data_IF_957685548178
#
_entry.id   IF_957685548178
#
_cell.length_a   1.000
_cell.length_b   1.000
_cell.length_c   1.000
_cell.angle_alpha   90.00
_cell.angle_beta   90.00
_cell.angle_gamma   90.00
#
_symmetry.space_group_name_H-M   'P 1'
#
loop_
_entity.id
_entity.type
_entity.pdbx_description
1 polymer ?
#
# COMPACT_ATOMS: atom_id res chain seq x y z
N UNK A 1 -58.32 -12.50 -79.88
CA UNK A 1 -57.21 -12.22 -79.90
C UNK A 1 -56.89 -10.91 -79.00
N UNK A 2 -55.98 -11.00 -77.83
CA UNK A 2 -55.68 -9.84 -77.51
C UNK A 2 -56.34 -9.55 -75.92
N UNK A 3 -55.94 -10.26 -74.89
CA UNK A 3 -55.69 -10.05 -73.59
C UNK A 3 -54.90 -8.50 -73.28
N UNK A 4 -55.74 -7.44 -72.36
CA UNK A 4 -54.52 -6.40 -71.44
C UNK A 4 -54.75 -6.65 -70.13
N UNK A 5 -53.97 -7.12 -69.78
CA UNK A 5 -54.15 -6.93 -67.94
C UNK A 5 -53.36 -5.85 -68.01
N UNK A 6 -54.25 -4.72 -66.64
CA UNK A 6 -54.52 -3.97 -66.25
C UNK A 6 -53.79 -4.24 -64.59
N UNK A 7 -52.33 -3.87 -64.16
CA UNK A 7 -51.24 -4.63 -63.58
C UNK A 7 -51.72 -3.47 -62.34
N UNK A 8 -52.24 -3.71 -60.84
CA UNK A 8 -52.04 -3.30 -59.64
C UNK A 8 -50.84 -2.64 -59.12
N UNK A 9 -50.21 -1.25 -59.54
CA UNK A 9 -49.15 -1.36 -58.48
C UNK A 9 -49.34 -0.87 -57.02
N UNK A 10 -49.34 -1.86 -56.56
CA UNK A 10 -48.88 -2.07 -54.69
C UNK A 10 -47.94 -1.79 -54.26
N UNK A 11 -48.19 0.13 -53.88
CA UNK A 11 -47.13 0.60 -53.45
C UNK A 11 -46.81 -0.04 -51.52
N UNK A 12 -45.59 -0.63 -51.66
CA UNK A 12 -44.69 -1.39 -50.21
C UNK A 12 -44.05 -0.51 -49.70
N UNK A 13 -45.18 0.66 -48.71
CA UNK A 13 -44.57 1.35 -47.91
C UNK A 13 -43.87 0.53 -46.66
N UNK A 14 -42.23 0.67 -47.08
CA UNK A 14 -41.51 -0.39 -45.67
C UNK A 14 -41.20 0.66 -44.51
N UNK A 15 -42.13 0.93 -43.42
CA UNK A 15 -41.86 1.42 -42.53
C UNK A 15 -40.87 0.65 -41.14
N UNK A 16 -39.44 1.57 -41.42
CA UNK A 16 -38.57 1.17 -40.61
C UNK A 16 -38.99 0.89 -39.87
N UNK A 17 -39.00 -0.20 -38.83
CA UNK A 17 -39.66 0.39 -37.00
C UNK A 17 -38.00 0.29 -36.90
N UNK A 18 -37.32 1.45 -36.41
CA UNK A 18 -36.29 1.66 -35.41
C UNK A 18 -36.39 1.51 -34.53
N UNK A 19 -36.06 -0.10 -34.08
CA UNK A 19 -35.97 -0.58 -32.59
C UNK A 19 -34.60 -0.04 -32.19
N UNK A 20 -34.96 1.29 -31.59
CA UNK A 20 -34.17 1.71 -30.57
C UNK A 20 -33.88 0.62 -29.67
N UNK A 21 -32.68 0.06 -29.69
CA UNK A 21 -32.00 -0.48 -29.00
C UNK A 21 -31.60 0.45 -27.55
N UNK A 22 -31.82 0.38 -25.95
CA UNK A 22 -31.48 0.85 -25.32
C UNK A 22 -29.63 0.15 -25.69
N UNK A 23 -29.40 1.37 -25.57
CA UNK A 23 -27.29 0.79 -25.11
C UNK A 23 -27.62 0.60 -23.95
N UNK A 24 -27.31 -1.06 -24.15
CA UNK A 24 -26.76 -1.74 -22.90
C UNK A 24 -25.47 -1.01 -22.05
N UNK A 25 -26.42 -0.43 -20.81
CA UNK A 25 -24.56 -0.02 -20.01
C UNK A 25 -23.90 -1.15 -20.04
N UNK A 26 -22.68 0.03 -20.44
CA UNK A 26 -21.49 -1.16 -20.33
C UNK A 26 -21.34 -2.07 -19.33
N UNK A 27 -21.33 -3.24 -19.53
CA UNK A 27 -21.83 -3.99 -18.26
C UNK A 27 -19.78 -4.49 -17.65
N UNK A 28 -19.74 -3.22 -16.65
CA UNK A 28 -18.30 -3.51 -15.81
C UNK A 28 -19.04 -3.61 -14.33
N UNK A 29 -18.02 -4.15 -13.97
CA UNK A 29 -18.08 -4.26 -12.25
C UNK A 29 -16.60 -3.87 -11.72
N UNK A 30 -16.87 -3.54 -10.42
CA UNK A 30 -15.58 -2.96 -9.68
C UNK A 30 -15.44 -4.21 -8.76
N UNK A 31 -14.39 -4.38 -9.41
CA UNK A 31 -13.25 -5.49 -8.21
C UNK A 31 -12.38 -5.25 -7.15
N UNK A 32 -12.48 -5.23 -6.24
CA UNK A 32 -11.96 -5.10 -4.76
C UNK A 32 -10.35 -6.65 -4.84
N UNK A 33 -9.40 -6.19 -4.96
CA UNK A 33 -8.18 -7.18 -4.47
C UNK A 33 -7.53 -7.00 -3.13
N UNK A 34 -7.53 -7.63 -2.31
CA UNK A 34 -7.15 -7.86 -0.83
C UNK A 34 -5.53 -8.74 -1.09
N UNK A 35 -4.97 -8.52 -0.43
CA UNK A 35 -3.81 -9.50 -0.48
C UNK A 35 -4.20 -10.98 0.44
N UNK A 36 -3.46 -11.66 -0.49
CA UNK A 36 -3.40 -13.15 0.01
C UNK A 36 -5.24 -13.38 -0.12
N UNK A 37 -5.71 -12.65 -0.95
CA UNK A 37 -7.34 -13.13 -1.62
C UNK A 37 -8.20 -13.15 0.05
N UNK A 38 -8.00 -12.04 1.00
CA UNK A 38 -8.38 -11.88 2.10
C UNK A 38 -9.70 -11.24 1.55
N UNK A 39 -10.50 -12.40 2.70
CA UNK A 39 -11.87 -11.50 2.30
C UNK A 39 -12.85 -10.44 3.42
N UNK A 40 -11.57 -9.89 4.49
CA UNK A 40 -11.92 -9.20 5.05
C UNK A 40 -10.44 -8.16 5.59
N UNK A 41 -10.26 -6.96 5.82
CA UNK A 41 -9.50 -6.48 6.21
C UNK A 41 -9.11 -6.26 7.49
N UNK A 42 -8.23 -7.13 7.83
CA UNK A 42 -7.83 -7.08 9.45
C UNK A 42 -6.61 -6.11 9.93
N UNK A 43 -6.87 -5.00 11.05
CA UNK A 43 -5.75 -3.90 10.92
C UNK A 43 -6.04 -4.42 12.74
N UNK A 44 -4.99 -4.67 13.08
CA UNK A 44 -4.10 -4.94 14.48
C UNK A 44 -3.27 -3.77 14.85
N UNK A 45 -3.75 -3.62 15.90
CA UNK A 45 -2.38 -2.33 16.39
C UNK A 45 -2.88 -0.69 15.42
N UNK A 46 -2.72 0.12 16.37
CA UNK A 46 -2.55 1.62 15.95
C UNK A 46 -1.65 2.18 14.41
N UNK A 47 -0.43 1.52 14.03
CA UNK A 47 0.37 1.56 12.88
C UNK A 47 -0.12 0.77 12.01
N UNK A 48 -1.19 -0.22 12.12
CA UNK A 48 -1.57 -0.82 10.94
C UNK A 48 -2.22 -0.38 9.64
N UNK A 49 -2.19 -0.62 8.42
CA UNK A 49 -2.86 -0.07 7.52
C UNK A 49 -2.36 -1.11 6.16
N UNK A 50 -3.38 -0.44 5.47
CA UNK A 50 -4.02 -1.35 3.51
C UNK A 50 -3.93 -0.33 2.53
N UNK A 51 -3.37 -0.94 1.68
CA UNK A 51 -3.55 -0.36 0.55
C UNK A 51 -4.24 -0.94 -0.36
N UNK A 52 -5.65 -0.50 -0.76
CA UNK A 52 -6.84 -0.81 -1.74
C UNK A 52 -6.38 -0.57 -2.80
N UNK A 53 -6.47 -1.80 -3.45
CA UNK A 53 -6.94 -1.97 -4.96
C UNK A 53 -8.03 -2.11 -5.76
N UNK A 54 -8.38 -1.28 -6.38
CA UNK A 54 -10.10 -1.39 -6.71
C UNK A 54 -9.77 -1.41 -8.24
N UNK A 55 -10.21 -2.37 -8.98
CA UNK A 55 -10.37 -2.68 -10.19
C UNK A 55 -11.34 -2.60 -10.63
N UNK A 56 -11.61 -1.50 -12.24
CA UNK A 56 -13.02 -2.00 -13.39
C UNK A 56 -12.54 -2.86 -14.32
N UNK A 57 -13.55 -3.79 -14.69
CA UNK A 57 -13.52 -4.94 -14.93
C UNK A 57 -14.39 -5.00 -15.85
N UNK A 58 -14.26 -5.20 -17.41
CA UNK A 58 -15.08 -5.20 -18.51
C UNK A 58 -15.70 -6.81 -18.42
N UNK A 59 -17.35 -6.67 -18.65
CA UNK A 59 -17.92 -8.26 -18.27
C UNK A 59 -17.18 -8.72 -19.50
N UNK A 60 -17.73 -7.80 -20.89
CA UNK A 60 -18.10 -8.64 -21.98
C UNK A 60 -16.16 -9.15 -22.86
N UNK A 61 -15.48 -7.71 -22.55
CA UNK A 61 -14.17 -8.16 -23.26
C UNK A 61 -13.01 -8.68 -22.06
N UNK A 62 -13.24 -8.88 -20.90
CA UNK A 62 -12.14 -8.84 -19.98
C UNK A 62 -11.30 -8.22 -19.51
N UNK A 63 -11.12 -6.94 -20.13
CA UNK A 63 -10.38 -5.75 -20.15
C UNK A 63 -10.31 -5.37 -18.78
N UNK A 64 -9.41 -5.07 -18.13
CA UNK A 64 -8.97 -4.45 -16.42
C UNK A 64 -8.64 -2.98 -16.63
N UNK A 65 -8.67 -2.09 -15.57
CA UNK A 65 -7.94 -1.04 -15.55
C UNK A 65 -8.22 -0.68 -14.22
N UNK A 66 -6.47 -0.13 -13.67
CA UNK A 66 -7.07 0.35 -12.36
C UNK A 66 -7.45 1.77 -11.59
N UNK A 67 -8.43 1.74 -11.19
CA UNK A 67 -9.49 2.80 -10.69
C UNK A 67 -9.16 3.19 -9.21
N UNK A 68 -8.29 2.58 -8.71
CA UNK A 68 -8.05 2.98 -7.35
C UNK A 68 -8.16 4.36 -6.82
N UNK A 69 -7.35 5.49 -7.79
CA UNK A 69 -7.31 7.16 -7.06
C UNK A 69 -8.66 7.32 -8.22
N UNK A 70 -9.34 6.72 -8.73
CA UNK A 70 -10.32 7.10 -9.53
C UNK A 70 -12.20 7.22 -8.57
N UNK A 71 -11.85 6.56 -7.50
CA UNK A 71 -12.81 5.61 -6.60
C UNK A 71 -13.48 7.08 -5.79
N UNK A 72 -14.39 7.31 -5.30
CA UNK A 72 -14.73 7.79 -4.07
C UNK A 72 -14.71 6.88 -2.76
N UNK A 73 -14.18 7.16 -1.73
CA UNK A 73 -14.28 6.40 -0.65
C UNK A 73 -15.12 6.53 0.32
N UNK A 74 -16.11 6.09 1.16
CA UNK A 74 -16.52 5.99 2.11
C UNK A 74 -16.55 4.72 3.28
N UNK A 75 -16.65 5.20 4.15
CA UNK A 75 -16.61 4.53 5.55
C UNK A 75 -17.27 4.68 6.52
N UNK A 76 -18.01 3.67 6.85
CA UNK A 76 -19.43 3.00 8.06
C UNK A 76 -19.44 2.33 8.69
N UNK A 77 -19.31 2.42 10.46
CA UNK A 77 -19.40 3.35 10.73
C UNK A 77 -18.26 4.30 10.77
N UNK A 78 -18.54 5.66 10.75
CA UNK A 78 -17.11 6.75 10.98
C UNK A 78 -16.78 6.81 12.44
N UNK A 79 -15.28 6.94 11.93
CA UNK A 79 -14.53 6.89 13.27
C UNK A 79 -13.41 5.76 13.20
N UNK A 80 -14.03 3.97 12.59
CA UNK A 80 -13.13 3.18 12.79
C UNK A 80 -11.97 3.21 12.01
N UNK A 81 -12.16 3.72 10.93
CA UNK A 81 -11.36 3.44 9.79
C UNK A 81 -10.86 4.86 8.58
N UNK A 82 -10.49 5.73 8.57
CA UNK A 82 -9.64 6.14 7.41
C UNK A 82 -8.76 5.92 6.24
N UNK A 83 -9.97 6.29 4.76
CA UNK A 83 -9.17 6.09 3.63
C UNK A 83 -8.74 7.08 2.69
N UNK A 84 -7.53 7.55 2.49
CA UNK A 84 -7.31 8.84 1.62
C UNK A 84 -7.40 8.19 0.56
N UNK A 85 -7.22 9.51 -0.49
CA UNK A 85 -7.91 9.32 -1.73
C UNK A 85 -6.91 8.80 -3.11
N UNK A 86 -6.47 8.00 -2.67
CA UNK A 86 -5.37 6.78 -2.93
C UNK A 86 -4.87 5.88 -2.48
N UNK A 87 -6.36 5.65 -1.26
CA UNK A 87 -7.15 4.25 -1.09
C UNK A 87 -6.36 3.68 -0.06
N UNK A 88 -5.44 4.76 0.47
CA UNK A 88 -4.83 4.03 1.82
C UNK A 88 -5.30 3.83 3.05
N UNK A 89 -5.99 2.39 3.51
CA UNK A 89 -6.69 2.53 4.89
C UNK A 89 -5.91 2.72 5.59
N UNK A 90 -6.18 3.44 7.19
CA UNK A 90 -5.58 3.64 8.35
C UNK A 90 -6.76 3.28 9.47
N UNK A 91 -6.03 2.70 10.70
CA UNK A 91 -6.68 2.33 11.70
C UNK A 91 -7.41 3.75 12.68
N UNK A 92 -8.35 4.05 13.02
CA UNK A 92 -8.69 4.92 14.05
C UNK A 92 -8.77 5.27 15.39
N UNK A 93 -9.67 3.71 15.39
CA UNK A 93 -10.18 2.57 16.68
C UNK A 93 -10.62 1.67 16.83
N UNK A 94 -10.91 0.64 17.55
CA UNK A 94 -11.47 -1.02 17.89
C UNK A 94 -12.34 -0.89 16.92
N UNK A 95 -13.01 -1.87 16.17
CA UNK A 95 -14.76 -2.16 15.68
C UNK A 95 -14.74 -2.22 14.25
N UNK A 96 -15.78 -2.61 13.89
CA UNK A 96 -16.00 -3.25 12.98
C UNK A 96 -16.67 -2.17 11.33
N UNK A 97 -15.84 -2.21 10.55
CA UNK A 97 -16.58 -1.44 9.67
C UNK A 97 -16.54 -1.85 7.98
N UNK A 98 -17.19 -1.07 7.26
CA UNK A 98 -17.42 -0.99 5.83
C UNK A 98 -16.66 0.01 4.77
N UNK A 99 -15.67 -0.60 4.40
CA UNK A 99 -15.19 1.03 3.60
C UNK A 99 -16.08 0.39 2.02
N UNK A 100 -16.80 1.45 1.08
CA UNK A 100 -17.46 1.36 0.53
C UNK A 100 -16.52 2.27 -1.06
N UNK A 101 -15.89 1.41 -1.61
CA UNK A 101 -15.42 2.03 -2.99
C UNK A 101 -16.01 2.54 -3.97
N UNK A 102 -16.73 3.97 -4.70
CA UNK A 102 -17.91 3.92 -5.62
C UNK A 102 -16.88 5.11 -6.81
N UNK A 103 -17.10 4.53 -8.16
CA UNK A 103 -16.85 4.88 -9.26
C UNK A 103 -18.14 5.63 -9.50
N UNK A 104 -19.67 5.28 -9.60
CA UNK A 104 -20.28 6.26 -9.93
C UNK A 104 -21.73 5.38 -9.54
N UNK A 105 -22.50 5.54 -9.50
CA UNK A 105 -24.02 5.30 -8.81
C UNK A 105 -23.92 4.10 -8.36
N UNK A 106 -23.90 3.01 -9.55
CA UNK A 106 -23.94 1.68 -9.93
C UNK A 106 -22.64 1.03 -9.74
N UNK A 107 -21.52 1.03 -9.73
CA UNK A 107 -20.14 0.67 -9.82
C UNK A 107 -19.79 1.18 -8.15
N UNK A 108 -19.97 -0.14 -7.26
CA UNK A 108 -19.59 -0.31 -6.27
C UNK A 108 -19.05 -1.22 -5.66
N UNK A 109 -17.77 -1.71 -4.89
CA UNK A 109 -17.05 -2.46 -4.39
C UNK A 109 -17.18 -2.49 -2.68
N UNK A 110 -17.48 -3.00 -2.04
CA UNK A 110 -17.12 -3.06 -0.20
C UNK A 110 -16.13 -3.92 0.03
N UNK A 111 -15.27 -3.12 1.06
CA UNK A 111 -13.86 -3.94 1.58
C UNK A 111 -14.82 -4.29 3.40
N UNK A 112 -15.22 -4.81 4.24
CA UNK A 112 -15.43 -5.26 5.27
C UNK A 112 -14.05 -5.24 6.22
N UNK A 113 -13.82 -4.59 6.94
CA UNK A 113 -12.81 -4.09 7.89
C UNK A 113 -13.34 -4.67 9.43
N UNK A 114 -11.97 -4.75 10.05
CA UNK A 114 -12.13 -5.37 11.43
C UNK A 114 -10.82 -4.90 12.13
N UNK A 115 -10.61 -3.50 13.03
CA UNK A 115 -9.73 -2.99 13.91
C UNK A 115 -10.19 -3.80 14.85
N UNK A 116 -8.50 -4.08 15.39
CA UNK A 116 -8.53 -4.34 17.04
C UNK A 116 -7.15 -3.77 17.28
N UNK A 117 -6.97 -4.40 19.22
CA UNK A 117 -5.64 -3.74 19.72
C UNK A 117 -4.85 -2.73 19.26
N UNK A 118 -5.86 -1.84 18.59
CA UNK A 118 -6.10 -0.50 18.46
C UNK A 118 -4.95 0.63 19.78
N UNK A 119 -4.98 0.22 21.23
CA UNK A 119 -4.80 0.68 22.46
C UNK A 119 -3.26 -0.07 22.54
N UNK A 120 -2.59 -1.30 21.64
CA UNK A 120 -1.97 -2.24 21.88
C UNK A 120 -0.84 -1.94 20.62
N UNK A 121 0.49 -0.93 20.82
CA UNK A 121 1.48 -0.71 19.26
C UNK A 121 2.12 -1.65 19.99
N UNK A 122 2.02 -2.46 18.69
CA UNK A 122 3.17 -3.83 18.75
C UNK A 122 4.33 -3.30 18.63
N UNK A 123 5.41 -3.85 19.33
CA UNK A 123 7.16 -3.23 18.69
C UNK A 123 7.53 -2.94 17.90
N UNK A 124 8.29 -2.51 17.53
CA UNK A 124 8.85 -2.30 16.42
C UNK A 124 9.88 -3.13 16.06
N UNK A 125 10.06 -3.94 14.90
CA UNK A 125 11.12 -5.03 14.98
C UNK A 125 11.71 -5.06 13.53
N UNK A 126 13.07 -5.06 13.86
CA UNK A 126 13.91 -4.82 13.20
C UNK A 126 14.16 -5.33 11.50
N UNK A 127 13.94 -6.41 10.92
CA UNK A 127 13.00 -7.12 9.67
C UNK A 127 12.13 -6.28 9.72
N UNK A 128 11.41 -6.64 9.83
CA UNK A 128 9.67 -5.97 9.23
C UNK A 128 9.60 -4.76 9.12
N UNK A 129 10.46 -3.51 10.13
CA UNK A 129 9.86 -2.09 9.62
C UNK A 129 11.09 -1.65 9.46
N UNK A 130 12.58 -1.64 10.82
CA UNK A 130 13.66 -1.00 10.40
C UNK A 130 14.49 -1.23 9.21
N UNK A 131 14.82 -2.58 8.81
CA UNK A 131 15.34 -2.95 7.15
C UNK A 131 14.68 -2.36 6.26
N UNK A 132 13.54 -2.56 6.06
CA UNK A 132 12.66 -1.63 4.40
C UNK A 132 12.65 0.22 4.57
N UNK A 133 12.79 0.38 5.60
CA UNK A 133 13.38 1.51 5.92
C UNK A 133 15.03 2.04 5.24
N UNK A 134 15.14 1.42 6.14
CA UNK A 134 17.38 1.54 5.47
C UNK A 134 17.08 0.81 4.03
N UNK A 135 16.65 0.16 3.43
CA UNK A 135 16.44 0.04 1.97
C UNK A 135 15.94 1.23 1.19
N UNK A 136 14.30 1.59 1.51
CA UNK A 136 14.01 3.10 1.00
C UNK A 136 15.37 3.59 0.92
N UNK A 137 16.04 4.36 2.28
CA UNK A 137 16.46 5.11 2.43
C UNK A 137 18.12 4.70 0.98
N UNK A 138 18.19 3.91 0.75
CA UNK A 138 19.65 3.25 -0.42
C UNK A 138 20.49 2.78 0.97
N UNK A 139 20.32 2.49 1.90
CA UNK A 139 21.62 2.94 2.99
C UNK A 139 22.23 1.24 2.46
N UNK A 140 21.29 0.19 2.60
CA UNK A 140 22.00 -1.08 2.49
C UNK A 140 22.02 -1.61 0.76
N UNK A 141 21.96 -0.50 -0.02
CA UNK A 141 22.51 -0.43 -1.28
C UNK A 141 23.67 -1.25 -1.93
N UNK A 142 23.82 -1.37 -3.21
CA UNK A 142 25.53 -1.84 -3.54
C UNK A 142 26.17 -0.44 -3.57
N UNK A 143 25.33 0.66 -4.00
CA UNK A 143 26.38 1.65 -3.91
C UNK A 143 26.84 2.81 -2.30
N UNK A 144 25.87 1.52 -1.34
CA UNK A 144 26.16 2.81 0.30
C UNK A 144 26.76 1.21 0.77
N UNK A 145 26.19 0.64 2.17
CA UNK A 145 26.65 -0.10 2.87
C UNK A 145 26.25 -1.80 2.44
N UNK A 146 25.40 -1.91 1.38
CA UNK A 146 25.22 -3.05 0.70
C UNK A 146 26.31 -4.08 -0.04
N UNK A 147 27.22 -3.38 -0.09
CA UNK A 147 28.66 -3.98 -0.94
C UNK A 147 29.03 -4.89 0.38
N UNK A 148 29.63 -6.13 -0.56
CA UNK A 148 30.46 -7.02 0.40
C UNK A 148 31.23 -6.43 1.42
N UNK A 149 31.90 -5.25 0.66
CA UNK A 149 33.07 -5.07 1.94
C UNK A 149 32.69 -3.62 2.85
N UNK A 150 31.35 -3.23 2.21
CA UNK A 150 30.75 -2.57 3.01
C UNK A 150 31.32 -1.36 3.07
N UNK A 151 31.18 -0.04 3.70
CA UNK A 151 31.89 1.25 3.91
C UNK A 151 32.25 1.95 5.32
N UNK A 152 33.59 2.63 5.21
CA UNK A 152 33.90 3.02 6.16
C UNK A 152 33.32 2.20 7.56
N UNK A 153 33.98 1.22 7.30
CA UNK A 153 34.22 0.13 8.63
C UNK A 153 32.62 -0.32 8.98
N UNK A 154 31.60 0.06 8.52
CA UNK A 154 30.16 -0.34 8.13
C UNK A 154 29.65 -1.32 7.23
N UNK A 155 29.01 -2.00 7.35
CA UNK A 155 28.33 -3.23 6.29
C UNK A 155 26.69 -3.55 6.49
N UNK A 156 26.39 -3.28 5.96
CA UNK A 156 24.38 -4.20 5.49
C UNK A 156 24.74 -5.07 4.43
N UNK A 157 23.98 -6.04 4.52
CA UNK A 157 24.11 -6.98 3.15
C UNK A 157 22.79 -6.39 2.30
N UNK A 158 23.12 -6.52 1.55
CA UNK A 158 22.27 -6.38 0.08
C UNK A 158 21.25 -6.17 0.37
N UNK A 159 20.01 -5.05 0.56
CA UNK A 159 18.65 -4.96 0.09
C UNK A 159 17.94 -5.97 1.64
N UNK A 160 19.06 -6.33 2.39
CA UNK A 160 18.43 -6.56 4.05
C UNK A 160 18.79 -8.59 3.83
N UNK A 161 19.27 -8.79 3.05
CA UNK A 161 19.08 -10.41 2.46
C UNK A 161 19.99 -11.42 3.61
N UNK A 162 20.39 -10.55 4.69
CA UNK A 162 20.94 -11.35 6.05
C UNK A 162 20.69 -10.51 7.47
N UNK A 163 19.63 -10.33 7.63
CA UNK A 163 18.88 -9.68 8.81
C UNK A 163 19.79 -9.95 10.37
N UNK A 164 20.17 -10.97 10.52
CA UNK A 164 20.74 -11.31 11.65
C UNK A 164 22.09 -10.56 11.70
N UNK A 165 22.82 -10.48 10.47
CA UNK A 165 24.32 -9.96 10.33
C UNK A 165 23.51 -8.49 10.52
N UNK A 166 22.90 -8.03 9.88
CA UNK A 166 22.79 -7.04 9.71
C UNK A 166 22.14 -6.09 11.46
N UNK A 167 21.48 -7.06 12.08
CA UNK A 167 21.06 -6.46 13.42
C UNK A 167 22.42 -6.51 14.68
N UNK A 168 23.57 -7.32 14.26
CA UNK A 168 24.55 -7.22 14.64
C UNK A 168 25.68 -6.01 14.35
N UNK A 169 25.81 -6.06 12.84
CA UNK A 169 26.92 -4.85 12.73
C UNK A 169 25.99 -3.43 13.08
N UNK A 170 25.05 -3.29 13.08
CA UNK A 170 24.22 -2.58 13.38
C UNK A 170 24.17 -1.77 15.41
N UNK A 171 23.96 -3.29 15.86
CA UNK A 171 23.78 -3.14 16.88
C UNK A 171 24.55 -3.37 18.20
N UNK A 172 25.59 -4.47 17.89
CA UNK A 172 26.68 -4.89 18.45
C UNK A 172 28.57 -4.23 18.43
N UNK A 173 28.65 -4.54 17.13
CA UNK A 173 29.93 -4.31 16.24
C UNK A 173 30.20 -2.87 16.99
N UNK A 174 31.74 -2.27 16.21
CA UNK A 174 31.83 -0.85 17.21
C UNK A 174 31.78 -0.86 18.30
N UNK A 175 32.00 -1.91 18.79
CA UNK A 175 31.16 -2.01 20.43
C UNK A 175 29.90 -0.70 20.86
N UNK A 176 29.35 -1.15 19.93
CA UNK A 176 27.67 -0.74 20.26
C UNK A 176 27.84 0.79 19.71
N UNK A 177 28.71 1.52 19.13
CA UNK A 177 28.84 2.87 18.89
C UNK A 177 27.75 3.50 17.88
N UNK A 178 26.99 2.69 16.97
CA UNK A 178 26.19 2.69 15.96
C UNK A 178 24.59 3.51 16.94
N UNK A 179 24.41 2.60 17.93
CA UNK A 179 22.85 2.85 18.29
C UNK A 179 23.21 2.95 19.64
N UNK A 180 22.53 4.44 20.40
CA UNK A 180 22.48 4.58 22.11
C UNK A 180 21.27 4.50 22.34
N UNK A 181 20.68 3.16 23.04
CA UNK A 181 19.36 3.37 23.57
C UNK A 181 19.36 3.69 24.49
N UNK A 182 19.89 4.55 25.50
CA UNK A 182 20.13 5.44 26.30
C UNK A 182 19.61 6.96 25.92
N UNK A 183 19.83 7.63 24.62
CA UNK A 183 19.94 8.79 23.81
C UNK A 183 19.43 8.75 22.65
N UNK A 184 18.63 7.50 22.42
CA UNK A 184 18.23 7.69 20.84
C UNK A 184 18.35 8.18 20.19
N UNK A 185 18.34 9.15 20.01
CA UNK A 185 18.10 10.44 19.33
C UNK A 185 20.12 11.10 18.51
N UNK A 186 21.13 10.78 19.78
CA UNK A 186 22.56 10.45 19.79
C UNK A 186 23.31 9.77 18.70
N UNK A 187 22.03 8.57 18.55
CA UNK A 187 22.64 7.71 18.22
C UNK A 187 23.47 7.92 16.48
N UNK A 188 24.74 7.15 16.36
CA UNK A 188 25.43 7.38 14.68
C UNK A 188 24.30 7.65 13.99
N UNK A 189 23.84 6.46 13.87
CA UNK A 189 23.00 5.94 12.98
C UNK A 189 21.89 7.17 12.60
N UNK A 190 20.85 7.79 13.48
CA UNK A 190 20.07 8.68 12.99
C UNK A 190 20.90 9.78 12.77
N UNK A 191 21.63 10.49 13.44
CA UNK A 191 22.48 11.48 13.24
C UNK A 191 23.07 11.32 11.73
N UNK A 192 23.88 10.66 10.94
CA UNK A 192 24.27 10.32 10.21
C UNK A 192 23.20 10.28 8.98
N UNK A 193 22.46 9.08 9.16
CA UNK A 193 20.61 9.31 8.12
C UNK A 193 20.17 10.69 7.93
N UNK A 194 20.15 11.47 8.83
CA UNK A 194 19.32 12.52 8.98
C UNK A 194 20.41 14.15 8.61
N UNK A 195 21.74 13.37 8.17
CA UNK A 195 22.75 14.74 7.66
C UNK A 195 23.00 14.90 8.55
N UNK A 196 22.74 15.09 10.37
CA UNK A 196 23.49 15.75 11.30
C UNK A 196 24.87 15.77 11.70
N UNK A 197 25.48 14.50 11.08
CA UNK A 197 26.96 14.38 11.16
C UNK A 197 27.35 14.37 9.65
N UNK A 198 28.48 14.74 9.30
CA UNK A 198 29.07 14.42 7.64
C UNK A 198 28.77 13.25 7.07
N UNK A 199 28.10 12.54 6.47
CA UNK A 199 28.25 11.43 5.54
C UNK A 199 28.33 11.30 4.20
N UNK A 200 29.19 10.09 3.50
CA UNK A 200 29.53 10.41 2.05
C UNK A 200 28.33 9.86 1.62
N UNK A 201 26.82 9.81 2.05
CA UNK A 201 25.73 9.05 1.31
C UNK A 201 25.10 10.70 1.19
N UNK A 202 25.40 11.25 1.93
CA UNK A 202 24.05 12.56 2.43
C UNK A 202 23.22 12.30 3.23
N UNK A 203 22.52 12.90 3.24
CA UNK A 203 21.33 12.80 3.99
C UNK A 203 20.17 11.81 3.02
N UNK A 204 19.71 10.90 3.85
CA UNK A 204 18.43 9.72 3.80
C UNK A 204 17.56 9.61 4.18
N UNK A 205 16.68 10.79 5.42
CA UNK A 205 16.07 10.81 6.33
C UNK A 205 15.80 12.17 6.01
N UNK A 206 14.55 12.89 6.53
CA UNK A 206 14.38 13.86 7.39
C UNK A 206 13.99 13.53 9.11
N UNK A 207 14.74 14.63 9.25
CA UNK A 207 14.79 14.82 11.95
C UNK A 207 13.35 14.72 11.61
N UNK A 208 12.76 14.27 12.37
CA UNK A 208 11.35 14.50 12.61
C UNK A 208 10.24 13.21 11.79
N UNK A 209 10.58 13.04 10.82
CA UNK A 209 10.16 12.31 9.67
C UNK A 209 9.49 10.74 10.16
N UNK A 210 9.00 10.03 8.97
CA UNK A 210 8.20 9.22 9.60
C UNK A 210 9.33 7.89 9.77
N UNK A 211 10.03 8.22 9.14
CA UNK A 211 11.58 6.70 9.47
C UNK A 211 12.47 7.23 10.41
N UNK A 212 13.30 8.32 10.27
CA UNK A 212 13.24 8.45 11.96
C UNK A 212 12.64 8.33 12.99
N UNK A 213 11.90 8.51 13.08
CA UNK A 213 10.81 8.47 14.25
C UNK A 213 10.29 6.62 14.71
N UNK A 214 10.39 6.23 13.44
CA UNK A 214 10.41 4.41 13.57
C UNK A 214 11.31 4.18 13.75
N UNK A 215 12.83 4.54 13.42
CA UNK A 215 14.18 3.58 13.79
C UNK A 215 14.17 4.16 15.04
N UNK A 216 14.12 5.55 15.36
CA UNK A 216 14.11 5.87 16.51
C UNK A 216 13.50 5.12 18.05
N UNK A 217 11.87 5.10 17.65
CA UNK A 217 10.93 4.42 18.92
C UNK A 217 11.67 2.50 18.78
N UNK A 218 12.11 1.91 17.69
CA UNK A 218 12.46 1.07 17.62
C UNK A 218 14.18 0.95 18.71
N UNK A 219 14.98 2.00 18.87
CA UNK A 219 16.06 2.33 19.56
C UNK A 219 15.34 1.96 20.83
N UNK A 220 14.60 3.03 21.32
CA UNK A 220 14.17 3.37 22.34
C UNK A 220 13.41 2.04 23.16
N UNK A 221 12.47 1.27 22.33
CA UNK A 221 12.37 0.25 23.11
C UNK A 221 13.02 -1.26 22.91
N UNK A 222 14.24 -0.55 22.98
CA UNK A 222 15.48 -2.00 23.01
C UNK A 222 15.79 -3.00 21.80
N UNK A 223 15.84 -2.15 20.76
CA UNK A 223 16.18 -3.21 19.83
C UNK A 223 14.98 -4.12 19.20
N UNK A 224 13.98 -4.71 18.90
CA UNK A 224 13.64 -6.12 18.76
C UNK A 224 14.04 -6.00 17.77
N UNK A 225 14.56 -7.69 17.52
CA UNK A 225 14.40 -8.52 16.00
C UNK A 225 14.09 -9.83 16.79
N UNK A 226 12.77 -10.12 15.87
CA UNK A 226 12.24 -11.66 15.93
C UNK A 226 12.06 -11.89 14.10
N UNK A 227 12.97 -12.89 13.75
CA UNK A 227 12.81 -12.91 12.09
C UNK A 227 11.66 -13.96 11.73
N UNK A 228 10.52 -14.00 13.05
CA UNK A 228 9.09 -14.99 12.76
C UNK A 228 7.96 -14.55 13.16
N UNK A 229 7.86 -13.41 13.75
CA UNK A 229 6.85 -12.47 13.81
C UNK A 229 6.76 -11.46 12.57
N UNK A 230 5.46 -11.57 11.44
CA UNK A 230 5.13 -10.72 10.86
C UNK A 230 3.94 -9.95 12.00
#
# INVERSE_FOLDING_TARGET
>A
MKSISFILLQVYCLTAICTLYPGSAEAAELVGYLPRQAKTIELTDPDACQQLLVTLKDDQTGAQRDVTRDVKYETQPAGIVEVSTTGFVTALSNGSATITARLNEQLTVKFPVEVSSFEKQRPVNFYNDVIPQLTRGGCNSGACHGTPSGKNNFHLSLLGFEPANDFEYLTKESLGRRVSPAAPETSLLLRKATGELPHGGGSRFKKGGAEYELIKRWIQEGMHYNPETS
#
